data_IF_725335683489
#
_entry.id   IF_725335683489
#
_cell.length_a   1.000
_cell.length_b   1.000
_cell.length_c   1.000
_cell.angle_alpha   90.00
_cell.angle_beta   90.00
_cell.angle_gamma   90.00
#
_symmetry.space_group_name_H-M   'P 1'
#
loop_
_entity.id
_entity.type
_entity.pdbx_description
1 polymer ?
#
# COMPACT_ATOMS: atom_id res chain seq x y z
N UNK A 1 -34.97 -40.85 -54.03
CA UNK A 1 -34.46 -40.98 -52.76
C UNK A 1 -34.03 -39.77 -52.43
N UNK A 2 -34.92 -39.02 -51.35
CA UNK A 2 -34.41 -37.87 -50.77
C UNK A 2 -33.64 -37.86 -49.27
N UNK A 3 -32.72 -37.42 -49.34
CA UNK A 3 -32.18 -37.40 -47.70
C UNK A 3 -32.94 -36.62 -46.73
N UNK A 4 -33.32 -36.87 -45.64
CA UNK A 4 -33.85 -35.92 -45.00
C UNK A 4 -32.73 -34.76 -44.29
N UNK A 5 -32.64 -33.77 -44.05
CA UNK A 5 -31.60 -32.41 -43.37
C UNK A 5 -31.49 -32.65 -41.94
N UNK A 6 -30.92 -33.34 -41.10
CA UNK A 6 -30.57 -33.22 -39.53
C UNK A 6 -30.19 -32.08 -39.33
N UNK A 7 -31.11 -31.21 -39.22
CA UNK A 7 -30.74 -29.62 -38.28
C UNK A 7 -30.35 -30.06 -37.05
N UNK A 8 -28.98 -29.84 -36.79
CA UNK A 8 -28.46 -29.71 -35.85
C UNK A 8 -29.04 -28.25 -35.29
N UNK A 9 -29.66 -28.39 -34.06
CA UNK A 9 -29.63 -27.31 -32.60
C UNK A 9 -28.78 -27.09 -32.11
N UNK A 10 -27.36 -26.29 -32.54
CA UNK A 10 -26.12 -25.84 -31.81
C UNK A 10 -26.75 -24.68 -30.63
N UNK A 11 -27.63 -24.80 -29.56
CA UNK A 11 -27.49 -24.02 -28.85
C UNK A 11 -26.17 -22.75 -28.64
N UNK A 12 -26.40 -21.67 -28.94
CA UNK A 12 -25.20 -20.92 -28.38
C UNK A 12 -24.80 -20.66 -27.56
N UNK A 13 -23.14 -20.77 -26.99
CA UNK A 13 -23.31 -20.84 -25.43
C UNK A 13 -23.68 -19.29 -24.56
N UNK A 14 -24.24 -19.27 -23.42
CA UNK A 14 -24.54 -18.58 -22.71
C UNK A 14 -24.01 -17.30 -22.99
N UNK A 15 -24.47 -15.97 -23.59
CA UNK A 15 -23.02 -15.03 -23.37
C UNK A 15 -23.55 -13.93 -21.60
N UNK A 16 -21.81 -14.39 -21.00
CA UNK A 16 -21.75 -14.36 -20.18
C UNK A 16 -21.14 -12.67 -20.04
N UNK A 17 -22.36 -11.86 -19.59
CA UNK A 17 -22.28 -10.36 -19.52
C UNK A 17 -21.07 -10.05 -18.60
N UNK A 18 -20.12 -9.09 -19.53
CA UNK A 18 -18.41 -8.59 -18.53
C UNK A 18 -19.34 -7.90 -17.41
N UNK A 19 -18.53 -8.83 -15.87
CA UNK A 19 -18.39 -7.86 -14.67
C UNK A 19 -18.17 -6.26 -15.38
N UNK A 20 -18.93 -5.73 -14.44
CA UNK A 20 -18.58 -4.39 -14.98
C UNK A 20 -17.33 -3.66 -14.30
N UNK A 21 -16.40 -3.26 -14.75
CA UNK A 21 -14.91 -2.95 -14.46
C UNK A 21 -15.19 -1.45 -13.33
N UNK A 22 -15.27 -1.70 -12.36
CA UNK A 22 -15.12 -0.40 -11.13
C UNK A 22 -14.23 0.80 -11.76
N UNK A 23 -14.49 1.93 -11.33
CA UNK A 23 -13.93 3.12 -11.63
C UNK A 23 -12.38 2.87 -10.60
N UNK A 24 -11.13 3.29 -11.45
CA UNK A 24 -10.00 3.77 -10.32
C UNK A 24 -10.72 4.53 -8.85
N UNK A 25 -11.64 4.93 -9.07
CA UNK A 25 -11.97 5.83 -8.03
C UNK A 25 -12.61 4.85 -6.80
N UNK A 26 -13.80 4.05 -7.70
CA UNK A 26 -14.39 2.97 -6.83
C UNK A 26 -13.43 2.21 -6.20
N UNK A 27 -12.44 1.25 -6.86
CA UNK A 27 -11.67 0.44 -6.61
C UNK A 27 -10.93 1.14 -5.40
N UNK A 28 -10.23 2.33 -5.61
CA UNK A 28 -9.32 2.79 -4.61
C UNK A 28 -10.13 2.93 -2.90
N UNK A 29 -11.73 3.60 -3.17
CA UNK A 29 -12.59 3.48 -1.88
C UNK A 29 -12.31 2.02 -1.98
N UNK A 30 -13.16 1.13 -2.34
CA UNK A 30 -13.01 -0.24 -1.48
C UNK A 30 -11.89 -0.80 -1.54
N UNK A 31 -10.79 -0.84 -1.87
CA UNK A 31 -9.49 -0.91 -1.15
C UNK A 31 -8.93 -0.69 0.35
N UNK A 32 -8.83 0.82 0.69
CA UNK A 32 -8.96 1.22 1.36
C UNK A 32 -10.26 0.75 2.46
N UNK A 33 -11.70 0.89 2.47
CA UNK A 33 -12.69 -0.03 3.08
C UNK A 33 -12.18 -1.49 3.90
N UNK A 34 -11.50 -2.40 2.80
CA UNK A 34 -11.13 -3.20 2.91
C UNK A 34 -10.08 -3.48 3.61
N UNK A 35 -9.05 -3.02 3.27
CA UNK A 35 -7.97 -3.30 4.36
C UNK A 35 -8.18 -2.63 5.59
N UNK A 36 -8.59 -1.63 5.72
CA UNK A 36 -8.58 -0.85 7.17
C UNK A 36 -9.89 -1.68 7.89
N UNK A 37 -10.64 -2.47 7.42
CA UNK A 37 -11.38 -3.42 8.28
C UNK A 37 -10.89 -4.63 8.45
N UNK A 38 -9.92 -5.21 7.51
CA UNK A 38 -8.86 -6.35 8.36
C UNK A 38 -7.94 -5.91 9.15
N UNK A 39 -7.58 -4.69 8.82
CA UNK A 39 -6.55 -4.20 9.79
C UNK A 39 -7.07 -4.12 11.33
N UNK A 40 -8.23 -3.62 11.28
CA UNK A 40 -8.98 -3.14 12.62
C UNK A 40 -9.77 -4.48 12.99
N UNK A 41 -10.34 -5.71 12.52
CA UNK A 41 -10.17 -6.52 12.89
C UNK A 41 -8.62 -7.81 13.92
N UNK A 42 -7.86 -7.19 13.27
CA UNK A 42 -6.79 -8.08 13.78
C UNK A 42 -6.45 -7.65 15.04
N UNK A 43 -6.43 -6.03 15.01
CA UNK A 43 -5.40 -5.15 15.95
C UNK A 43 -6.63 -5.40 17.51
N UNK A 44 -8.32 -5.50 17.00
CA UNK A 44 -9.14 -6.20 18.56
C UNK A 44 -9.49 -7.57 18.25
N UNK A 45 -8.37 -8.25 17.59
CA UNK A 45 -8.36 -9.58 18.28
C UNK A 45 -7.94 -10.39 19.08
N UNK A 46 -8.61 -9.99 20.65
CA UNK A 46 -8.04 -10.92 21.64
C UNK A 46 -7.25 -11.97 21.88
N UNK A 47 -7.70 -13.16 20.29
CA UNK A 47 -7.06 -14.48 20.57
C UNK A 47 -5.99 -14.32 20.32
N UNK A 48 -5.06 -13.25 19.40
CA UNK A 48 -4.13 -12.88 18.70
C UNK A 48 -2.99 -12.19 20.01
N UNK A 49 -1.89 -12.48 20.31
CA UNK A 49 -0.45 -11.78 20.75
C UNK A 49 0.01 -10.66 19.45
N UNK A 50 0.51 -9.98 20.33
CA UNK A 50 0.80 -8.40 19.80
C UNK A 50 1.51 -8.67 18.34
N UNK A 51 2.77 -9.99 18.37
CA UNK A 51 3.09 -10.65 17.48
C UNK A 51 2.81 -11.64 16.74
N UNK A 52 1.98 -11.86 16.74
CA UNK A 52 1.15 -12.68 15.82
C UNK A 52 0.03 -11.36 15.18
N UNK A 53 -1.13 -10.48 15.60
CA UNK A 53 -1.19 -9.29 15.16
C UNK A 53 -0.15 -8.71 13.89
N UNK A 54 0.54 -8.39 14.59
CA UNK A 54 2.38 -7.97 13.58
C UNK A 54 2.63 -8.41 12.36
N UNK A 55 2.35 -9.84 12.61
CA UNK A 55 2.77 -11.18 11.37
C UNK A 55 1.43 -10.47 10.52
N UNK A 56 0.55 -10.91 10.86
CA UNK A 56 -1.02 -10.59 9.53
C UNK A 56 -0.56 -9.51 9.23
N UNK A 57 -0.75 -8.18 9.85
CA UNK A 57 -0.39 -7.13 9.66
C UNK A 57 0.76 -7.00 8.32
N UNK A 58 1.91 -7.40 8.86
CA UNK A 58 2.90 -7.55 7.72
C UNK A 58 2.46 -8.05 6.63
N UNK A 59 2.08 -9.35 6.45
CA UNK A 59 1.33 -10.09 5.47
C UNK A 59 0.82 -9.02 4.32
N UNK A 60 -0.48 -8.25 5.11
CA UNK A 60 -1.48 -7.21 4.03
C UNK A 60 -0.76 -6.17 3.61
N UNK A 61 0.39 -5.33 4.60
CA UNK A 61 0.96 -4.57 3.68
C UNK A 61 2.06 -4.70 2.71
N UNK A 62 2.32 -6.08 2.62
CA UNK A 62 3.52 -6.49 1.59
C UNK A 62 2.10 -6.91 0.30
N UNK A 63 0.91 -6.74 0.33
CA UNK A 63 0.10 -6.90 -0.44
C UNK A 63 -0.19 -5.78 -0.95
N UNK A 64 -0.49 -4.76 -0.06
CA UNK A 64 -1.24 -4.03 -0.43
C UNK A 64 -0.04 -2.39 -1.10
N UNK A 65 0.89 -2.78 -0.44
CA UNK A 65 2.05 -1.50 -0.54
C UNK A 65 2.78 -1.78 -1.80
N UNK A 66 2.99 -0.16 -2.84
CA UNK A 66 4.10 -0.42 -3.91
C UNK A 66 5.27 0.03 -3.04
N UNK A 67 6.08 -0.89 -2.76
CA UNK A 67 7.00 -0.73 -1.58
C UNK A 67 8.18 -0.76 -2.35
N UNK A 68 8.85 -1.16 -3.85
CA UNK A 68 9.83 -0.91 -5.15
C UNK A 68 9.59 0.57 -5.33
N UNK A 69 8.52 1.21 -5.12
CA UNK A 69 8.11 2.52 -5.90
C UNK A 69 8.40 3.27 -4.52
N UNK A 70 7.67 2.88 -3.72
CA UNK A 70 7.88 3.69 -2.78
C UNK A 70 9.13 3.62 -1.48
N UNK A 71 10.24 2.86 -1.93
CA UNK A 71 11.47 2.86 -1.76
C UNK A 71 12.14 3.80 -2.70
N UNK A 72 12.03 3.91 -3.89
CA UNK A 72 12.43 5.16 -5.23
C UNK A 72 12.11 6.69 -4.68
N UNK A 73 10.67 6.59 -4.52
CA UNK A 73 10.23 7.77 -4.42
C UNK A 73 10.86 8.43 -3.10
N UNK A 74 11.27 7.42 -2.02
CA UNK A 74 11.52 8.00 -0.85
C UNK A 74 13.29 8.24 -0.99
N UNK A 75 14.02 7.74 -1.88
CA UNK A 75 15.18 7.85 -2.20
C UNK A 75 15.62 8.91 -3.06
N UNK A 76 14.70 9.04 -3.92
CA UNK A 76 14.36 10.53 -5.00
C UNK A 76 15.65 10.64 -5.75
N UNK A 77 16.39 11.65 -6.07
CA UNK A 77 17.78 11.91 -7.04
C UNK A 77 18.82 11.09 -6.60
N UNK A 78 18.91 10.67 -5.83
CA UNK A 78 19.96 9.21 -5.08
C UNK A 78 19.46 8.18 -5.27
N UNK A 79 18.27 7.68 -5.87
CA UNK A 79 18.38 6.51 -6.89
C UNK A 79 19.45 6.55 -8.06
N UNK A 80 19.30 8.09 -8.74
CA UNK A 80 19.92 7.58 -9.81
C UNK A 80 21.35 7.91 -9.47
N UNK A 81 21.83 7.88 -8.72
CA UNK A 81 23.44 8.11 -8.36
C UNK A 81 23.63 6.78 -7.32
N UNK A 82 22.99 5.59 -6.74
CA UNK A 82 23.31 4.77 -6.45
C UNK A 82 23.39 3.58 -8.05
N UNK A 83 24.71 2.82 -7.42
CA UNK A 83 24.46 1.67 -8.49
C UNK A 83 23.52 0.56 -8.38
N UNK A 84 23.29 -0.29 -9.21
CA UNK A 84 22.49 -1.70 -9.50
C UNK A 84 22.43 -2.23 -7.92
N UNK A 85 23.86 -2.70 -7.60
CA UNK A 85 23.99 -3.75 -6.29
C UNK A 85 22.98 -2.80 -5.01
N UNK A 86 23.59 -1.60 -5.27
CA UNK A 86 23.39 -0.61 -4.06
C UNK A 86 21.57 -0.45 -3.86
N UNK A 87 20.60 -0.44 -5.54
CA UNK A 87 19.34 -0.03 -5.78
C UNK A 87 18.82 -1.33 -5.00
N UNK A 88 19.22 -2.89 -5.20
CA UNK A 88 18.89 -3.87 -4.80
C UNK A 88 18.89 -3.57 -3.47
N UNK A 89 20.05 -3.84 -3.00
CA UNK A 89 20.48 -3.90 -1.42
C UNK A 89 19.16 -3.06 -0.52
N UNK A 90 19.43 -1.82 -1.24
CA UNK A 90 18.15 -0.39 -0.34
C UNK A 90 17.20 -1.11 -0.40
N UNK A 91 16.29 -1.56 -1.75
CA UNK A 91 15.33 -2.40 -1.72
C UNK A 91 14.75 -3.13 -0.88
N UNK A 92 15.71 -4.12 -0.67
CA UNK A 92 15.42 -5.47 0.37
C UNK A 92 15.83 -4.91 1.74
N UNK A 93 15.94 -3.93 2.10
CA UNK A 93 16.27 -3.11 3.52
C UNK A 93 15.24 -2.69 3.70
N UNK A 94 14.99 -1.69 2.59
CA UNK A 94 13.65 -0.61 3.16
C UNK A 94 12.04 -1.42 2.61
N UNK A 95 12.01 -2.45 2.16
CA UNK A 95 11.24 -3.20 2.51
C UNK A 95 10.87 -3.65 3.67
N UNK A 96 12.05 -4.23 4.64
CA UNK A 96 11.60 -4.67 5.82
C UNK A 96 11.14 -3.82 6.86
N UNK A 97 12.17 -2.42 6.51
CA UNK A 97 12.25 -1.19 7.68
C UNK A 97 10.73 -0.60 7.78
N UNK A 98 10.12 -0.61 6.18
CA UNK A 98 8.50 0.04 5.68
C UNK A 98 7.53 -1.08 6.43
N UNK A 99 7.62 -2.28 6.05
CA UNK A 99 6.58 -2.85 7.04
C UNK A 99 6.87 -2.91 8.32
N UNK A 100 7.81 -2.96 9.22
CA UNK A 100 8.06 -3.30 10.78
C UNK A 100 7.50 -2.21 10.91
N UNK A 101 7.86 -0.79 10.64
CA UNK A 101 7.82 0.45 11.31
C UNK A 101 6.13 0.87 10.91
N UNK A 102 5.29 0.74 9.85
CA UNK A 102 4.28 0.54 10.11
C UNK A 102 3.34 -0.60 10.27
N UNK A 103 3.77 -1.64 10.53
CA UNK A 103 3.06 -2.99 11.53
C UNK A 103 2.70 -2.27 12.80
N UNK A 104 4.46 -2.22 13.66
CA UNK A 104 4.45 -1.67 14.89
C UNK A 104 3.97 -0.36 15.19
N UNK A 105 3.55 0.34 14.43
CA UNK A 105 3.11 1.40 14.43
C UNK A 105 1.69 0.97 14.64
N UNK A 106 0.67 0.64 13.73
CA UNK A 106 -0.86 -0.02 14.00
C UNK A 106 -1.17 -1.19 14.98
N UNK A 107 -0.03 -1.48 15.67
CA UNK A 107 -0.36 -2.75 16.88
C UNK A 107 -0.63 -1.88 17.92
N UNK A 108 -0.10 -0.97 18.30
CA UNK A 108 0.30 -0.09 19.30
C UNK A 108 -0.99 0.76 18.70
N UNK A 109 -1.80 1.06 17.81
CA UNK A 109 -2.87 2.50 17.66
C UNK A 109 -4.06 2.07 18.11
N UNK A 110 -4.56 3.40 18.85
CA UNK A 110 -5.37 3.18 19.68
C UNK A 110 -6.94 3.65 18.13
N UNK A 111 -6.66 3.03 17.24
CA UNK A 111 -7.48 3.58 16.12
C UNK A 111 -8.86 2.68 16.18
N UNK A 112 -9.76 3.09 16.08
CA UNK A 112 -11.35 1.83 16.21
C UNK A 112 -12.02 1.91 14.98
N UNK A 113 -12.09 2.73 14.12
CA UNK A 113 -12.44 2.87 12.44
C UNK A 113 -11.71 4.19 11.47
N UNK A 114 -11.72 3.72 10.99
CA UNK A 114 -11.36 4.18 9.55
C UNK A 114 -12.85 4.93 8.69
N UNK A 115 -13.28 6.00 8.40
CA UNK A 115 -14.02 6.51 7.20
C UNK A 115 -14.00 7.66 6.75
N UNK A 116 -14.05 7.20 5.34
CA UNK A 116 -13.43 7.25 4.37
C UNK A 116 -14.70 8.24 3.80
N UNK A 117 -14.20 9.41 3.78
CA UNK A 117 -14.66 11.06 3.28
C UNK A 117 -15.01 11.77 2.10
N UNK A 118 -14.05 11.32 1.20
CA UNK A 118 -13.28 11.43 -0.39
C UNK A 118 -12.89 10.56 -1.23
N UNK A 119 -12.97 10.71 -2.06
CA UNK A 119 -11.94 9.88 -3.46
C UNK A 119 -12.12 10.50 -4.32
N UNK A 120 -10.72 10.87 -5.18
CA UNK A 120 -10.44 11.61 -6.46
C UNK A 120 -9.27 11.47 -7.01
N UNK A 121 -9.33 11.45 -8.56
CA UNK A 121 -8.20 11.04 -8.74
C UNK A 121 -7.39 12.52 -8.59
N UNK A 122 -5.71 12.43 -8.78
CA UNK A 122 -4.55 13.69 -8.84
C UNK A 122 -3.55 13.46 -9.62
N UNK A 123 -3.07 14.27 -9.75
CA UNK A 123 -1.98 14.94 -10.51
C UNK A 123 -2.07 13.99 -11.87
N UNK A 124 -1.00 14.19 -12.88
CA UNK A 124 -0.51 13.69 -14.01
C UNK A 124 -0.74 12.38 -14.20
N UNK A 125 -0.14 11.49 -13.34
CA UNK A 125 -0.47 10.01 -13.29
C UNK A 125 -1.81 9.66 -12.43
N UNK A 126 -2.68 10.38 -12.67
CA UNK A 126 -4.29 10.18 -12.18
C UNK A 126 -3.96 8.71 -11.10
N UNK A 127 -3.30 8.90 -10.43
CA UNK A 127 -3.47 8.40 -8.74
C UNK A 127 -5.26 8.71 -8.05
N UNK A 128 -5.19 7.93 -7.04
CA UNK A 128 -6.24 7.78 -6.63
C UNK A 128 -5.84 7.94 -5.38
N UNK A 129 -6.44 9.44 -4.51
CA UNK A 129 -6.42 9.92 -3.66
C UNK A 129 -7.81 9.24 -2.43
N UNK A 130 -7.70 8.45 -1.73
CA UNK A 130 -8.78 8.37 -1.12
C UNK A 130 -8.21 9.08 0.76
N UNK A 131 -9.22 10.34 1.18
CA UNK A 131 -9.47 11.09 2.17
C UNK A 131 -10.21 10.24 3.10
N UNK A 132 -9.40 9.85 4.45
CA UNK A 132 -10.34 9.02 5.42
C UNK A 132 -10.36 9.97 6.60
N UNK A 133 -11.54 9.72 7.30
CA UNK A 133 -10.77 10.45 9.05
C UNK A 133 -10.49 9.04 9.91
N UNK A 134 -9.60 9.09 10.59
CA UNK A 134 -8.71 7.94 11.60
C UNK A 134 -9.76 8.68 12.80
N UNK A 135 -10.68 7.59 13.89
CA UNK A 135 -11.33 7.49 14.76
C UNK A 135 -10.54 6.57 16.20
N UNK A 136 -10.38 7.64 17.00
CA UNK A 136 -9.70 6.54 17.93
C UNK A 136 -11.02 6.86 19.07
N UNK A 137 -10.90 6.06 20.37
CA UNK A 137 -11.05 6.24 21.70
C UNK A 137 -11.39 7.34 22.78
N UNK A 138 -9.73 7.96 22.79
CA UNK A 138 -9.05 8.97 23.03
C UNK A 138 -8.88 10.10 22.86
N UNK A 139 -8.52 10.35 21.38
CA UNK A 139 -8.42 11.83 20.42
C UNK A 139 -9.24 12.14 19.87
N UNK A 140 -9.45 13.36 19.25
CA UNK A 140 -9.97 13.81 18.16
C UNK A 140 -9.92 12.73 17.11
N UNK A 141 -10.20 12.99 15.67
CA UNK A 141 -10.45 12.28 14.98
C UNK A 141 -9.32 12.74 14.03
N UNK A 142 -8.42 12.23 13.11
CA UNK A 142 -7.23 12.80 12.32
C UNK A 142 -7.45 12.08 11.22
N UNK A 143 -7.05 13.47 10.14
CA UNK A 143 -7.10 13.00 8.93
C UNK A 143 -5.70 12.44 8.43
N UNK A 144 -6.37 11.56 7.56
CA UNK A 144 -5.24 10.72 6.70
C UNK A 144 -6.13 10.65 5.37
N UNK A 145 -4.79 10.89 4.06
CA UNK A 145 -5.05 11.03 3.40
C UNK A 145 -4.08 9.95 2.50
N UNK A 146 -4.75 8.72 1.90
CA UNK A 146 -4.10 7.38 1.00
C UNK A 146 -3.93 7.88 -0.35
N UNK A 147 -2.83 7.59 -0.78
CA UNK A 147 -1.93 7.86 -2.09
C UNK A 147 -1.71 6.62 -2.86
N UNK A 148 -3.07 6.22 -3.92
CA UNK A 148 -2.41 4.80 -4.52
C UNK A 148 -2.77 5.10 -6.28
N UNK A 149 -1.78 4.09 -6.59
CA UNK A 149 -1.15 4.20 -8.45
C UNK A 149 -1.05 2.94 -8.60
N UNK A 150 -1.89 2.39 -10.21
CA UNK A 150 -1.74 1.78 -10.50
C UNK A 150 0.28 1.35 -10.75
N UNK A 151 0.18 -0.08 -10.68
CA UNK A 151 0.96 -0.81 -10.68
C UNK A 151 1.39 -1.25 -12.14
N UNK A 152 2.34 -1.84 -12.79
CA UNK A 152 2.89 -2.27 -13.81
C UNK A 152 1.72 -3.27 -14.65
N UNK A 153 1.61 -3.97 -13.86
CA UNK A 153 0.20 -5.21 -13.92
C UNK A 153 -1.14 -4.81 -14.07
N UNK A 154 -1.38 -2.79 -13.77
CA UNK A 154 -2.50 -1.99 -13.63
C UNK A 154 -3.33 -2.54 -12.48
N UNK A 155 -2.81 -3.34 -11.36
CA UNK A 155 -3.02 -3.35 -9.69
C UNK A 155 -2.88 -1.86 -9.17
N UNK A 156 -3.97 -1.42 -8.24
CA UNK A 156 -3.86 -0.01 -7.40
C UNK A 156 -3.04 -0.79 -6.42
N UNK A 157 -1.94 -0.11 -6.17
CA UNK A 157 -1.15 -0.14 -4.81
C UNK A 157 -0.88 1.39 -4.19
N UNK A 158 -0.78 1.15 -2.64
CA UNK A 158 -0.63 2.56 -2.07
C UNK A 158 0.70 2.72 -2.05
N UNK A 159 0.98 3.92 -2.29
CA UNK A 159 2.20 4.41 -2.55
C UNK A 159 2.50 5.76 -1.88
N UNK A 160 1.84 6.22 -0.79
CA UNK A 160 2.12 7.04 0.06
C UNK A 160 1.03 6.92 1.28
N UNK A 161 1.13 7.62 2.73
CA UNK A 161 0.11 7.37 3.62
C UNK A 161 0.25 9.28 3.81
N UNK A 162 -0.54 9.76 4.59
CA UNK A 162 0.00 11.26 5.05
C UNK A 162 -1.22 11.16 6.15
N UNK A 163 -0.69 11.71 7.14
CA UNK A 163 -1.37 11.89 8.57
C UNK A 163 -1.15 13.37 9.18
N UNK A 164 -2.40 13.79 9.34
CA UNK A 164 -2.36 15.39 9.82
C UNK A 164 -1.67 16.20 8.43
N UNK A 165 -1.75 15.83 7.09
CA UNK A 165 -0.87 16.54 6.20
C UNK A 165 0.63 15.93 6.24
N UNK A 166 1.08 14.77 6.89
CA UNK A 166 2.73 14.89 6.73
C UNK A 166 2.69 13.81 6.04
N UNK A 167 3.29 13.70 4.64
CA UNK A 167 3.43 12.28 3.92
C UNK A 167 4.53 11.27 5.01
N UNK A 168 4.76 10.50 4.52
CA UNK A 168 5.40 9.60 5.03
C UNK A 168 6.76 9.75 4.20
N UNK A 169 6.25 9.32 2.86
CA UNK A 169 7.16 9.45 1.40
C UNK A 169 8.28 10.58 1.72
N UNK A 170 7.46 11.87 2.08
CA UNK A 170 7.73 12.86 2.00
C UNK A 170 9.24 13.04 3.63
N UNK A 171 8.67 12.94 4.37
CA UNK A 171 9.58 12.62 5.86
C UNK A 171 10.25 11.50 5.30
N UNK A 172 10.43 10.54 5.54
CA UNK A 172 11.47 9.40 5.15
C UNK A 172 12.54 10.32 3.70
N UNK A 173 12.19 10.53 3.18
CA UNK A 173 12.80 11.72 1.73
C UNK A 173 14.27 12.17 2.76
N UNK A 174 13.37 13.17 3.52
CA UNK A 174 14.12 14.14 4.33
C UNK A 174 15.16 13.46 5.02
N UNK A 175 14.55 12.50 5.76
CA UNK A 175 15.52 11.81 6.97
C UNK A 175 16.87 10.98 6.04
N UNK A 176 16.43 10.21 5.44
CA UNK A 176 17.21 9.42 4.20
C UNK A 176 18.10 10.35 3.31
N UNK A 177 17.59 11.00 3.21
CA UNK A 177 18.47 12.16 2.19
C UNK A 177 19.63 13.03 3.47
N UNK A 178 19.20 13.11 4.36
CA UNK A 178 20.26 13.21 5.37
C UNK A 178 21.30 12.35 5.87
N UNK A 179 20.76 11.30 5.96
CA UNK A 179 21.93 10.06 6.02
C UNK A 179 22.88 9.67 4.83
N UNK A 180 21.84 9.80 3.84
CA UNK A 180 22.77 10.04 2.95
C UNK A 180 23.96 11.00 2.28
N UNK A 181 23.76 11.95 2.58
CA UNK A 181 24.52 13.47 2.32
C UNK A 181 26.07 13.35 3.26
N UNK A 182 25.36 12.55 4.59
CA UNK A 182 26.45 12.65 5.51
C UNK A 182 26.94 11.18 5.48
N UNK A 183 26.81 10.01 5.14
CA UNK A 183 27.50 8.56 5.36
C UNK A 183 27.41 7.65 4.02
N UNK A 184 26.89 8.57 2.81
CA UNK A 184 26.13 7.75 1.58
C UNK A 184 25.10 6.47 1.43
N UNK A 185 25.18 5.95 0.26
CA UNK A 185 23.56 5.32 0.16
C UNK A 185 24.68 3.90 1.31
N UNK A 186 25.60 3.53 0.97
CA UNK A 186 25.98 2.28 2.09
C UNK A 186 25.81 2.33 3.19
N UNK A 187 25.97 3.92 4.07
CA UNK A 187 25.89 4.21 5.34
C UNK A 187 24.47 4.28 5.68
N UNK A 188 23.94 4.66 4.72
CA UNK A 188 21.90 4.29 4.64
C UNK A 188 21.42 2.54 4.81
N UNK A 189 22.13 2.29 4.10
CA UNK A 189 21.65 0.44 3.76
C UNK A 189 22.03 0.02 5.33
N UNK A 190 23.18 0.59 6.10
CA UNK A 190 23.85 -0.38 6.91
C UNK A 190 22.98 0.45 8.03
N UNK A 191 22.28 1.81 8.47
CA UNK A 191 21.59 2.24 9.14
C UNK A 191 20.51 1.47 9.17
N UNK A 192 19.76 1.12 8.18
CA UNK A 192 18.54 0.30 8.13
C UNK A 192 18.54 -1.34 8.07
N UNK A 193 19.99 -2.03 8.33
CA UNK A 193 20.23 -2.75 8.73
C UNK A 193 20.04 -3.30 10.39
N UNK A 194 20.63 -1.88 10.89
CA UNK A 194 20.93 -2.32 12.28
C UNK A 194 19.67 -1.96 12.49
N UNK A 195 19.18 -1.21 12.27
CA UNK A 195 17.41 -1.32 12.92
C UNK A 195 16.59 -2.69 12.33
N UNK A 196 17.12 -3.15 11.55
CA UNK A 196 16.08 -4.76 11.99
C UNK A 196 16.26 -5.97 12.89
N UNK A 197 17.66 -5.45 13.54
CA UNK A 197 18.21 -6.48 14.56
C UNK A 197 17.59 -6.08 16.27
N UNK A 198 16.37 -5.12 16.39
CA UNK A 198 16.30 -4.51 17.53
C UNK A 198 14.78 -4.23 17.76
#
# INVERSE_FOLDING_TARGET
RSRPYLFSNTVAPPVVKPKPVLSDIDAGRAQIEVLSEKVMALINDLGLSKNEQKLHISKLLETELNIPLMGRLVLDKNWDVANETQQVEYLKTFRKYIIQITSDRLVVSDIKKVKISEVRLAGKKKDVLVRSKLIATLRRPVLADWRLRKDDNGVLKIIDLSVKGFSMILTLRGDFGSVVKTKGIAGLIKLLKDKETK
#
